data_IF_063639111141
#
_entry.id   IF_063639111141
#
_cell.length_a   1.000
_cell.length_b   1.000
_cell.length_c   1.000
_cell.angle_alpha   90.00
_cell.angle_beta   90.00
_cell.angle_gamma   90.00
#
_symmetry.space_group_name_H-M   'P 1'
#
loop_
_entity.id
_entity.type
_entity.pdbx_description
1 polymer ?
#
# COMPACT_ATOMS: atom_id res chain seq x y z
N UNK A 1 0.22 22.80 -30.92
CA UNK A 1 1.42 22.71 -30.28
C UNK A 1 2.21 21.35 -30.00
N UNK A 2 2.56 21.22 -31.02
CA UNK A 2 3.63 19.60 -31.22
C UNK A 2 5.05 19.91 -30.18
N UNK A 3 5.62 19.45 -29.36
CA UNK A 3 6.71 20.07 -29.14
C UNK A 3 7.31 20.07 -27.08
N UNK A 4 7.99 19.00 -27.17
CA UNK A 4 8.40 18.48 -25.84
C UNK A 4 9.15 17.01 -25.94
N UNK A 5 8.29 16.17 -26.20
CA UNK A 5 8.54 14.51 -26.59
C UNK A 5 9.89 14.71 -26.91
N UNK A 6 10.54 15.16 -28.21
CA UNK A 6 11.20 15.09 -28.45
C UNK A 6 12.85 15.11 -27.77
N UNK A 7 13.28 16.32 -26.76
CA UNK A 7 13.91 17.07 -25.77
C UNK A 7 14.34 15.40 -25.43
N UNK A 8 13.43 14.64 -24.54
CA UNK A 8 14.54 13.46 -24.28
C UNK A 8 15.01 12.56 -25.00
N UNK A 9 15.15 12.07 -25.83
CA UNK A 9 15.36 11.42 -27.05
C UNK A 9 16.58 12.60 -27.89
N UNK A 10 16.30 13.55 -27.85
CA UNK A 10 17.88 15.30 -27.90
C UNK A 10 18.55 15.28 -26.96
N UNK A 11 18.37 15.34 -25.61
CA UNK A 11 19.00 15.44 -24.04
C UNK A 11 20.06 13.83 -24.65
N UNK A 12 19.06 12.33 -24.94
CA UNK A 12 20.09 11.27 -24.97
C UNK A 12 21.17 11.38 -26.11
N UNK A 13 20.74 12.06 -27.48
CA UNK A 13 21.84 11.97 -28.58
C UNK A 13 22.59 13.05 -28.43
N UNK A 14 22.34 14.68 -27.82
CA UNK A 14 22.89 15.47 -27.58
C UNK A 14 24.42 15.40 -26.55
N UNK A 15 23.94 14.78 -25.59
CA UNK A 15 25.01 14.01 -24.57
C UNK A 15 26.16 13.33 -24.76
N UNK A 16 26.14 12.59 -25.65
CA UNK A 16 26.99 11.63 -26.99
C UNK A 16 28.44 12.42 -27.85
N UNK A 17 28.61 13.48 -27.53
CA UNK A 17 29.25 14.71 -28.68
C UNK A 17 30.23 15.44 -27.56
N UNK A 18 30.41 15.22 -26.40
CA UNK A 18 31.91 16.15 -26.08
C UNK A 18 32.79 14.78 -25.24
N UNK A 19 33.27 14.20 -26.16
CA UNK A 19 34.26 13.65 -26.00
C UNK A 19 35.49 13.67 -26.67
N UNK A 20 36.19 14.84 -26.64
CA UNK A 20 37.39 15.38 -27.19
C UNK A 20 38.62 15.38 -26.34
N UNK A 21 40.00 14.50 -27.27
CA UNK A 21 40.98 14.20 -26.82
C UNK A 21 42.03 15.53 -26.34
N UNK A 22 42.30 15.16 -25.46
CA UNK A 22 43.92 16.19 -25.01
C UNK A 22 44.50 15.05 -24.48
N UNK A 23 46.01 15.29 -25.11
CA UNK A 23 47.14 14.18 -24.83
C UNK A 23 47.93 15.30 -23.49
N UNK A 24 48.66 14.26 -22.35
CA UNK A 24 49.23 15.48 -21.89
C UNK A 24 50.27 14.95 -20.36
N UNK A 25 51.28 14.08 -20.61
CA UNK A 25 51.50 13.09 -19.19
C UNK A 25 52.10 13.88 -17.94
N UNK A 26 52.25 13.01 -17.29
CA UNK A 26 52.92 13.89 -15.76
C UNK A 26 52.28 12.60 -14.85
N UNK A 27 53.31 11.29 -14.59
CA UNK A 27 54.01 10.48 -13.38
C UNK A 27 53.76 10.49 -11.96
N UNK A 28 52.82 10.45 -11.26
CA UNK A 28 52.94 10.78 -9.56
C UNK A 28 51.88 9.51 -9.17
N UNK A 29 52.47 8.55 -8.55
CA UNK A 29 52.04 7.61 -7.90
C UNK A 29 51.46 7.96 -6.46
N UNK A 30 50.14 7.70 -6.31
CA UNK A 30 50.32 8.18 -4.50
C UNK A 30 48.55 8.73 -4.14
N UNK A 31 47.70 7.77 -3.87
CA UNK A 31 46.31 8.29 -3.32
C UNK A 31 45.70 8.54 -5.07
N UNK A 32 44.46 7.43 -5.22
CA UNK A 32 43.52 7.55 -6.73
C UNK A 32 42.87 9.30 -6.34
N UNK A 33 43.40 9.91 -7.27
CA UNK A 33 42.82 11.10 -8.05
C UNK A 33 41.49 10.86 -8.68
N UNK A 34 40.64 11.25 -8.55
CA UNK A 34 39.38 10.04 -9.39
C UNK A 34 39.38 12.00 -9.96
N UNK A 35 40.12 11.46 -11.49
CA UNK A 35 40.48 12.41 -12.48
C UNK A 35 39.61 13.09 -13.35
N UNK A 36 38.67 11.77 -13.47
CA UNK A 36 37.40 12.12 -14.51
C UNK A 36 36.17 11.40 -13.58
N UNK A 37 34.82 12.09 -13.98
CA UNK A 37 33.57 11.34 -13.56
C UNK A 37 33.47 10.29 -13.56
N UNK A 38 34.05 9.78 -15.15
CA UNK A 38 33.90 7.98 -15.09
C UNK A 38 34.54 7.30 -14.36
N UNK A 39 35.54 8.00 -13.48
CA UNK A 39 36.49 6.60 -12.48
C UNK A 39 35.96 6.93 -10.80
N UNK A 40 34.60 7.26 -10.79
CA UNK A 40 33.70 7.08 -9.54
C UNK A 40 34.00 5.74 -9.14
N UNK A 41 33.83 5.04 -8.24
CA UNK A 41 33.55 3.73 -7.77
C UNK A 41 31.67 3.63 -7.81
N UNK A 42 31.40 2.36 -8.17
CA UNK A 42 30.08 2.08 -8.34
C UNK A 42 29.07 2.34 -7.25
N UNK A 43 29.96 2.05 -6.07
CA UNK A 43 29.16 2.22 -4.90
C UNK A 43 29.04 3.85 -4.20
N UNK A 44 30.11 4.89 -4.50
CA UNK A 44 29.89 5.90 -4.11
C UNK A 44 28.99 6.99 -5.02
N UNK A 45 28.60 6.77 -6.75
CA UNK A 45 27.86 6.72 -7.80
C UNK A 45 26.58 6.31 -6.97
N UNK A 46 26.01 5.48 -6.94
CA UNK A 46 25.09 5.05 -6.62
C UNK A 46 24.10 5.58 -4.81
N UNK A 47 25.31 5.90 -4.57
CA UNK A 47 24.59 6.66 -2.84
C UNK A 47 24.51 8.19 -3.47
N UNK A 48 25.41 9.02 -4.54
CA UNK A 48 25.12 10.02 -4.72
C UNK A 48 23.71 9.78 -5.07
N UNK A 49 23.38 9.20 -6.02
CA UNK A 49 22.29 9.01 -7.43
C UNK A 49 20.96 8.52 -6.05
N UNK A 50 21.26 7.94 -5.05
CA UNK A 50 20.18 7.65 -3.86
C UNK A 50 19.58 8.97 -3.02
N UNK A 51 20.88 10.38 -3.39
CA UNK A 51 20.63 11.53 -3.27
C UNK A 51 19.49 12.25 -3.48
N UNK A 52 19.53 11.91 -5.33
CA UNK A 52 18.43 12.79 -6.23
C UNK A 52 17.30 12.32 -6.07
N UNK A 53 16.46 13.13 -6.75
CA UNK A 53 15.23 12.35 -7.38
C UNK A 53 15.41 11.63 -8.88
N UNK A 54 14.43 10.56 -8.98
CA UNK A 54 14.90 9.71 -9.76
C UNK A 54 14.77 10.25 -11.15
N UNK A 55 14.35 11.39 -11.91
CA UNK A 55 14.53 12.10 -12.97
C UNK A 55 16.03 12.75 -13.22
N UNK A 56 16.40 12.60 -12.09
CA UNK A 56 17.86 13.35 -12.21
C UNK A 56 18.59 12.03 -12.28
N UNK A 57 18.53 10.93 -11.60
CA UNK A 57 18.94 9.37 -11.44
C UNK A 57 19.32 9.53 -12.83
N UNK A 58 17.79 9.12 -13.71
CA UNK A 58 17.49 8.66 -15.08
C UNK A 58 18.39 9.38 -15.56
N UNK A 59 18.55 10.76 -15.97
CA UNK A 59 19.32 11.90 -16.41
C UNK A 59 20.95 11.40 -16.60
N UNK A 60 21.15 11.19 -15.52
CA UNK A 60 22.16 10.94 -14.89
C UNK A 60 22.96 9.47 -15.73
N UNK A 61 21.84 8.42 -15.86
CA UNK A 61 22.41 7.12 -16.32
C UNK A 61 22.51 7.61 -17.92
N UNK A 62 22.78 8.81 -18.59
CA UNK A 62 22.85 9.40 -20.13
C UNK A 62 24.16 9.46 -19.77
N UNK A 63 24.96 9.80 -19.01
CA UNK A 63 26.06 10.71 -19.21
C UNK A 63 27.18 10.39 -19.62
N UNK A 64 27.67 8.72 -19.50
CA UNK A 64 28.82 7.87 -19.71
C UNK A 64 27.87 6.34 -19.87
N UNK A 65 28.90 5.55 -20.22
CA UNK A 65 28.29 4.13 -20.42
C UNK A 65 28.73 3.30 -18.78
N UNK A 66 29.70 3.50 -18.01
CA UNK A 66 30.06 3.36 -16.80
C UNK A 66 28.64 3.48 -16.04
N UNK A 67 28.15 5.37 -15.70
CA UNK A 67 27.31 5.34 -14.76
C UNK A 67 25.90 4.91 -15.73
N UNK A 68 25.45 4.80 -16.36
CA UNK A 68 24.49 3.93 -17.68
C UNK A 68 24.54 2.11 -16.35
N UNK A 69 25.56 1.90 -16.83
CA UNK A 69 25.91 0.32 -16.38
C UNK A 69 25.64 0.26 -14.73
N UNK A 70 25.99 1.27 -13.93
CA UNK A 70 26.28 1.34 -12.48
C UNK A 70 24.36 1.97 -12.32
N UNK A 71 24.04 2.53 -12.51
CA UNK A 71 22.79 3.26 -12.02
C UNK A 71 21.92 1.90 -12.35
N UNK A 72 21.75 1.27 -14.29
CA UNK A 72 20.63 0.85 -14.78
C UNK A 72 20.45 -0.73 -13.81
N UNK A 73 21.61 -1.34 -13.46
CA UNK A 73 21.90 -2.33 -12.13
C UNK A 73 21.84 -2.04 -11.04
N UNK A 74 22.44 -0.70 -10.82
CA UNK A 74 22.49 -0.70 -9.01
C UNK A 74 20.86 -0.58 -8.60
N UNK A 75 20.11 0.71 -9.42
CA UNK A 75 18.62 1.15 -8.76
C UNK A 75 18.06 -0.16 -8.60
N UNK A 76 17.45 -0.13 -7.37
CA UNK A 76 16.63 -1.04 -7.02
C UNK A 76 14.70 0.09 -6.95
N UNK A 77 14.78 0.86 -6.75
CA UNK A 77 13.98 1.73 -6.36
C UNK A 77 13.32 2.97 -8.04
N UNK A 78 12.74 2.82 -8.39
CA UNK A 78 12.09 3.91 -8.91
C UNK A 78 10.80 4.79 -9.22
N UNK A 79 10.50 5.73 -9.04
CA UNK A 79 9.36 6.26 -9.64
C UNK A 79 9.45 7.15 -10.24
N UNK A 80 8.08 6.55 -11.43
CA UNK A 80 7.82 7.77 -12.44
C UNK A 80 6.95 8.25 -12.12
N UNK A 81 6.33 8.87 -11.25
CA UNK A 81 4.99 9.81 -10.58
C UNK A 81 4.75 11.30 -11.39
N UNK A 82 6.32 11.56 -11.76
CA UNK A 82 6.33 12.90 -12.07
C UNK A 82 6.61 12.93 -13.92
N UNK A 83 6.74 11.83 -14.13
CA UNK A 83 5.92 11.79 -16.17
C UNK A 83 4.47 11.69 -16.19
N UNK A 84 4.10 13.40 -16.57
CA UNK A 84 2.67 13.24 -17.09
C UNK A 84 2.28 13.06 -18.14
N UNK A 85 2.68 13.24 -19.51
CA UNK A 85 2.56 12.91 -21.10
C UNK A 85 3.18 12.37 -21.36
N UNK A 86 3.99 11.07 -21.13
CA UNK A 86 5.01 10.18 -21.76
C UNK A 86 5.03 8.47 -21.12
N UNK A 87 3.97 8.65 -19.91
CA UNK A 87 4.85 7.60 -18.85
C UNK A 87 4.52 6.13 -19.88
N UNK A 88 3.74 5.48 -20.56
CA UNK A 88 3.63 4.21 -21.56
C UNK A 88 5.12 4.40 -22.04
N UNK A 89 5.92 5.29 -22.66
CA UNK A 89 6.70 5.30 -24.05
C UNK A 89 8.17 5.43 -22.58
N UNK A 90 8.45 5.83 -21.75
CA UNK A 90 9.11 6.04 -20.54
C UNK A 90 9.38 4.41 -19.74
N UNK A 91 8.45 4.38 -19.54
CA UNK A 91 8.66 2.94 -19.10
C UNK A 91 8.55 1.50 -20.19
N UNK A 92 8.11 1.72 -21.21
CA UNK A 92 8.71 0.74 -22.11
C UNK A 92 10.41 1.01 -22.98
N UNK A 93 10.72 2.07 -22.82
CA UNK A 93 12.44 2.15 -22.60
C UNK A 93 13.10 2.25 -21.99
N UNK A 94 12.55 2.22 -20.43
CA UNK A 94 13.47 2.38 -19.11
C UNK A 94 13.39 0.34 -18.23
N UNK A 95 12.14 0.15 -18.93
CA UNK A 95 12.14 -1.36 -17.59
C UNK A 95 13.36 -2.16 -18.37
N UNK A 96 13.62 -2.39 -19.65
CA UNK A 96 14.29 -3.20 -20.34
C UNK A 96 16.33 -3.16 -19.60
N UNK A 97 16.34 -2.17 -19.03
CA UNK A 97 17.48 -1.30 -18.72
C UNK A 97 17.55 -1.75 -17.01
N UNK A 98 16.45 -1.58 -16.50
CA UNK A 98 16.73 -1.23 -15.09
C UNK A 98 16.27 -2.45 -14.21
N UNK A 99 16.83 -4.16 -14.87
CA UNK A 99 16.12 -5.06 -14.39
C UNK A 99 16.13 -5.26 -13.02
N UNK A 100 17.24 -4.68 -12.31
CA UNK A 100 17.09 -5.19 -10.90
C UNK A 100 16.24 -4.37 -9.96
N UNK A 101 14.78 -3.44 -10.63
CA UNK A 101 14.14 -3.06 -9.96
C UNK A 101 13.21 -3.64 -9.05
N UNK A 102 13.23 -3.19 -7.79
CA UNK A 102 12.43 -3.87 -7.26
C UNK A 102 11.08 -3.40 -6.32
N UNK A 103 11.01 -1.77 -6.17
CA UNK A 103 10.12 -1.04 -6.18
C UNK A 103 9.73 -0.35 -7.45
N UNK A 104 8.89 0.23 -7.72
CA UNK A 104 8.07 0.64 -9.34
C UNK A 104 6.93 1.63 -9.08
N UNK A 105 6.72 2.61 -8.93
CA UNK A 105 6.27 3.63 -8.92
C UNK A 105 5.63 4.16 -9.89
N UNK A 106 4.53 3.63 -10.64
CA UNK A 106 3.36 4.34 -11.82
C UNK A 106 2.40 5.00 -11.61
N UNK A 107 2.14 5.70 -10.40
CA UNK A 107 0.73 6.30 -10.29
C UNK A 107 0.76 7.11 -11.23
N UNK A 108 -0.23 7.54 -11.15
CA UNK A 108 -0.88 8.35 -12.65
C UNK A 108 -2.25 9.40 -12.16
N UNK A 109 -2.15 10.58 -12.59
CA UNK A 109 -3.18 11.37 -12.94
C UNK A 109 -4.10 11.72 -13.95
N UNK A 110 -3.75 10.91 -14.97
CA UNK A 110 -3.86 10.76 -16.43
C UNK A 110 -3.67 9.30 -17.22
N UNK A 111 -4.66 8.99 -17.70
CA UNK A 111 -5.10 7.94 -18.10
C UNK A 111 -3.46 7.69 -19.34
N UNK A 112 -2.36 7.06 -18.80
CA UNK A 112 -1.09 6.98 -20.00
C UNK A 112 -0.50 5.57 -20.21
N UNK A 113 -0.68 4.45 -19.24
CA UNK A 113 -0.12 3.74 -19.03
C UNK A 113 -1.11 2.27 -19.59
N UNK A 114 -0.74 2.16 -20.43
CA UNK A 114 -1.31 0.57 -21.05
C UNK A 114 -0.92 -0.86 -21.17
N UNK A 115 -1.33 -2.01 -21.72
CA UNK A 115 -0.72 -3.29 -20.80
C UNK A 115 0.78 -3.48 -21.60
N UNK A 116 0.90 -2.61 -22.64
CA UNK A 116 2.65 -2.83 -23.25
C UNK A 116 3.01 -2.94 -22.32
N UNK A 117 3.25 -1.89 -21.87
CA UNK A 117 4.03 -1.06 -20.71
C UNK A 117 4.58 -2.59 -19.40
N UNK A 118 3.17 -2.69 -19.42
CA UNK A 118 3.02 -3.66 -17.86
C UNK A 118 3.36 -4.98 -18.15
N UNK A 119 3.34 -5.31 -19.81
CA UNK A 119 4.07 -6.62 -19.95
C UNK A 119 5.81 -6.17 -20.14
N UNK A 120 6.24 -5.15 -20.72
CA UNK A 120 7.73 -5.52 -20.44
C UNK A 120 8.37 -4.77 -19.12
N UNK A 121 7.35 -4.69 -17.96
CA UNK A 121 7.84 -4.73 -16.78
C UNK A 121 7.82 -6.13 -16.41
N UNK A 122 6.79 -6.68 -16.49
CA UNK A 122 6.57 -8.07 -16.36
C UNK A 122 7.94 -9.16 -17.36
N UNK A 123 8.44 -8.79 -18.10
CA UNK A 123 9.43 -9.86 -18.95
C UNK A 123 10.64 -9.34 -18.04
N UNK A 124 10.91 -7.79 -18.02
CA UNK A 124 12.39 -7.40 -17.68
C UNK A 124 12.26 -7.15 -16.08
N UNK A 125 11.66 -6.98 -14.98
CA UNK A 125 11.75 -7.02 -14.17
C UNK A 125 11.14 -8.15 -12.67
N UNK A 126 11.85 -8.91 -12.85
CA UNK A 126 11.86 -10.20 -12.39
C UNK A 126 11.61 -10.40 -10.63
N UNK A 127 12.97 -9.36 -10.19
CA UNK A 127 12.58 -8.99 -8.69
C UNK A 127 11.85 -8.06 -7.99
N UNK A 128 10.69 -7.80 -8.58
CA UNK A 128 9.74 -6.25 -8.73
C UNK A 128 9.15 -7.05 -7.17
N UNK A 129 9.17 -6.09 -6.15
CA UNK A 129 8.12 -6.74 -5.17
C UNK A 129 7.20 -5.52 -4.17
N UNK A 130 7.81 -4.46 -4.84
CA UNK A 130 6.52 -3.39 -4.72
C UNK A 130 6.36 -2.75 -6.17
N UNK A 131 4.77 -2.59 -6.34
CA UNK A 131 4.36 -1.98 -7.37
C UNK A 131 3.14 -1.62 -7.48
N UNK A 132 3.25 -0.17 -8.24
CA UNK A 132 1.83 0.58 -7.98
C UNK A 132 1.60 1.16 -9.36
N UNK A 133 0.06 0.77 -9.98
CA UNK A 133 -0.41 1.01 -10.75
C UNK A 133 -1.78 1.67 -10.62
N UNK A 134 -1.85 2.74 -9.75
CA UNK A 134 -3.16 3.26 -9.44
C UNK A 134 -3.54 4.19 -10.38
N UNK A 135 -4.88 4.29 -10.46
CA UNK A 135 -5.93 5.10 -11.43
C UNK A 135 -5.24 4.92 -12.90
N UNK A 136 -5.00 3.63 -13.10
CA UNK A 136 -4.28 3.24 -14.73
C UNK A 136 -5.68 2.54 -14.96
N UNK A 137 -6.57 3.56 -15.90
CA UNK A 137 -7.86 3.23 -16.01
C UNK A 137 -7.86 2.04 -17.68
N UNK A 138 -6.89 2.24 -18.51
CA UNK A 138 -6.77 2.01 -20.01
C UNK A 138 -6.03 0.00 -19.96
N UNK A 139 -5.85 -0.36 -18.48
CA UNK A 139 -5.25 -1.36 -18.10
C UNK A 139 -6.26 -2.63 -18.22
N UNK A 140 -5.62 -3.54 -18.99
CA UNK A 140 -6.70 -4.57 -18.84
C UNK A 140 -6.06 -5.92 -18.12
N UNK A 141 -6.94 -6.94 -18.12
CA UNK A 141 -6.39 -8.14 -17.67
C UNK A 141 -5.53 -9.09 -18.04
N UNK A 142 -4.47 -8.59 -19.12
CA UNK A 142 -3.23 -8.63 -19.95
C UNK A 142 -2.41 -8.48 -19.06
N UNK A 143 -2.39 -7.20 -18.26
CA UNK A 143 -1.00 -6.50 -17.43
C UNK A 143 -1.39 -8.03 -16.45
N UNK A 144 -2.36 -8.17 -15.61
CA UNK A 144 -2.56 -8.97 -14.71
C UNK A 144 -1.74 -10.11 -14.80
N UNK A 145 -2.38 -10.97 -15.81
CA UNK A 145 -1.53 -12.05 -16.36
C UNK A 145 -0.42 -12.36 -16.77
N UNK A 146 0.16 -10.83 -17.23
CA UNK A 146 1.94 -10.62 -17.35
C UNK A 146 2.47 -10.44 -15.84
N UNK A 147 1.84 -9.86 -15.02
CA UNK A 147 2.62 -9.72 -13.60
C UNK A 147 2.53 -11.23 -13.17
N UNK A 148 1.89 -11.67 -12.95
CA UNK A 148 1.26 -13.05 -12.68
C UNK A 148 2.24 -13.77 -12.45
N UNK A 149 2.90 -14.14 -14.18
CA UNK A 149 3.73 -14.78 -14.73
C UNK A 149 5.54 -14.43 -14.84
N UNK A 150 5.32 -13.09 -14.83
CA UNK A 150 6.43 -12.22 -14.55
C UNK A 150 7.39 -11.55 -13.37
N UNK A 151 6.60 -11.77 -12.82
CA UNK A 151 6.82 -11.53 -11.40
C UNK A 151 5.94 -11.59 -9.53
N UNK A 152 6.69 -13.24 -9.39
CA UNK A 152 5.91 -13.77 -8.60
C UNK A 152 6.51 -13.32 -7.43
N UNK A 153 7.37 -12.72 -7.27
CA UNK A 153 7.97 -12.21 -5.90
C UNK A 153 6.95 -10.80 -5.49
N UNK A 154 5.84 -10.64 -5.73
CA UNK A 154 5.28 -9.08 -5.70
C UNK A 154 4.74 -9.35 -4.06
N UNK A 155 4.84 -8.35 -3.02
CA UNK A 155 4.90 -8.18 -1.94
C UNK A 155 3.39 -7.27 -1.45
N UNK A 156 3.74 -6.12 -2.12
CA UNK A 156 2.92 -5.22 -2.26
C UNK A 156 2.26 -4.75 -3.94
N UNK A 157 0.98 -5.01 -4.24
CA UNK A 157 0.63 -4.29 -5.11
C UNK A 157 -0.48 -3.72 -4.90
N UNK A 158 -0.23 -1.71 -5.84
CA UNK A 158 -1.27 -1.09 -6.09
C UNK A 158 -2.10 -1.26 -7.28
N UNK A 159 -3.40 -1.20 -7.14
CA UNK A 159 -4.04 -1.16 -8.14
C UNK A 159 -5.61 -0.02 -8.18
N UNK A 160 -5.49 -0.04 -7.01
CA UNK A 160 -6.70 0.92 -6.77
C UNK A 160 -7.14 1.74 -8.01
N UNK A 161 -8.38 1.78 -8.19
CA UNK A 161 -8.75 2.78 -9.37
C UNK A 161 -8.77 2.22 -10.68
N UNK A 162 -8.36 1.18 -11.14
CA UNK A 162 -8.01 0.21 -12.10
C UNK A 162 -9.29 -0.04 -12.69
N UNK A 163 -10.45 0.38 -12.57
CA UNK A 163 -11.62 -0.49 -13.16
C UNK A 163 -12.21 -1.55 -13.91
N UNK A 164 -11.03 -1.65 -14.94
CA UNK A 164 -11.31 -2.96 -16.23
C UNK A 164 -10.63 -3.91 -15.75
N UNK A 165 -10.16 -4.67 -14.73
CA UNK A 165 -9.44 -5.67 -14.60
C UNK A 165 -10.75 -6.14 -14.23
N UNK A 166 -10.66 -7.60 -13.86
CA UNK A 166 -12.05 -8.87 -13.71
C UNK A 166 -11.28 -9.31 -12.38
N UNK A 167 -12.25 -10.19 -11.76
CA UNK A 167 -12.25 -10.83 -10.75
C UNK A 167 -11.51 -12.72 -11.56
N UNK A 168 -11.39 -12.96 -12.19
CA UNK A 168 -10.65 -14.19 -12.77
C UNK A 168 -9.37 -13.83 -13.48
N UNK A 169 -9.30 -12.25 -13.71
CA UNK A 169 -7.35 -12.08 -13.55
C UNK A 169 -7.27 -12.10 -12.13
N UNK A 170 -7.67 -11.21 -11.17
CA UNK A 170 -7.14 -10.84 -10.00
C UNK A 170 -6.70 -12.31 -9.61
N UNK A 171 -8.15 -13.48 -9.21
CA UNK A 171 -7.79 -14.74 -8.84
C UNK A 171 -6.17 -15.71 -9.61
N UNK A 172 -6.29 -14.99 -10.93
CA UNK A 172 -4.96 -15.68 -11.43
C UNK A 172 -3.76 -15.53 -10.55
N UNK A 173 -3.76 -13.93 -10.58
CA UNK A 173 -2.62 -13.31 -9.92
C UNK A 173 -2.57 -14.08 -8.69
N UNK A 174 -3.61 -14.37 -7.91
CA UNK A 174 -3.42 -14.32 -6.49
C UNK A 174 -2.72 -15.87 -6.55
N UNK A 175 -2.97 -17.29 -7.51
CA UNK A 175 -2.43 -18.30 -7.43
C UNK A 175 -0.58 -18.21 -7.44
N UNK A 176 -0.35 -17.21 -8.43
CA UNK A 176 1.19 -16.79 -8.31
C UNK A 176 1.95 -15.83 -7.60
N UNK A 177 1.54 -14.89 -7.64
CA UNK A 177 1.95 -13.89 -6.34
C UNK A 177 1.54 -14.46 -5.01
N UNK A 178 2.14 -15.22 -4.36
CA UNK A 178 1.65 -15.94 -3.12
C UNK A 178 2.41 -15.16 -1.99
N UNK A 179 2.95 -14.16 -1.96
CA UNK A 179 4.02 -13.49 -1.17
C UNK A 179 3.54 -11.99 -1.05
N UNK A 180 1.76 -11.94 -1.09
CA UNK A 180 1.48 -10.95 -1.32
C UNK A 180 0.75 -10.49 0.21
N UNK A 181 1.59 -9.39 0.86
CA UNK A 181 1.44 -8.99 1.98
C UNK A 181 0.41 -7.58 2.35
N UNK A 182 0.37 -6.83 0.68
CA UNK A 182 -0.29 -5.74 1.53
C UNK A 182 -0.77 -5.67 -0.90
N UNK A 183 -2.05 -5.57 -0.46
CA UNK A 183 -2.97 -5.35 -1.75
C UNK A 183 -4.00 -4.22 -1.26
N UNK A 184 -3.96 -3.21 -2.18
CA UNK A 184 -4.85 -2.31 -2.80
C UNK A 184 -5.64 -2.34 -3.55
N UNK A 185 -7.05 -2.23 -3.69
CA UNK A 185 -8.20 -2.68 -5.02
C UNK A 185 -9.36 -1.93 -4.71
N UNK A 186 -9.33 -0.53 -3.77
CA UNK A 186 -9.79 0.25 -3.64
C UNK A 186 -10.48 0.86 -5.18
N UNK A 187 -11.98 0.85 -5.20
CA UNK A 187 -12.60 0.96 -6.57
C UNK A 187 -12.65 0.31 -7.72
N UNK A 188 -11.97 -0.78 -7.39
CA UNK A 188 -11.65 -1.98 -8.49
C UNK A 188 -13.04 -2.99 -8.09
N UNK A 189 -13.90 -2.30 -8.65
CA UNK A 189 -15.56 -2.70 -8.71
C UNK A 189 -15.93 -4.54 -9.03
N UNK A 190 -15.22 -4.60 -10.68
CA UNK A 190 -15.05 -5.81 -11.44
C UNK A 190 -14.54 -7.20 -10.52
N UNK A 191 -13.17 -6.46 -10.39
CA UNK A 191 -11.99 -7.32 -9.96
C UNK A 191 -12.09 -7.84 -8.45
N UNK A 192 -12.49 -7.23 -7.46
CA UNK A 192 -12.86 -7.48 -6.10
C UNK A 192 -14.40 -7.75 -6.24
N UNK A 193 -14.46 -9.11 -6.13
CA UNK A 193 -15.63 -10.15 -5.82
C UNK A 193 -15.93 -11.09 -4.74
N UNK A 194 -16.56 -11.80 -4.43
CA UNK A 194 -16.15 -12.76 -3.44
C UNK A 194 -15.61 -14.26 -4.02
N UNK A 195 -15.85 -14.20 -5.65
CA UNK A 195 -14.58 -15.19 -6.15
C UNK A 195 -13.48 -14.96 -6.03
N UNK A 196 -13.08 -13.66 -6.02
CA UNK A 196 -11.58 -13.13 -6.69
C UNK A 196 -10.82 -13.20 -4.75
N UNK A 197 -11.76 -12.99 -3.99
CA UNK A 197 -11.42 -12.76 -2.04
C UNK A 197 -10.97 -14.03 -1.79
N UNK A 198 -11.83 -15.41 -2.35
CA UNK A 198 -11.95 -16.51 -2.01
C UNK A 198 -10.84 -17.40 -2.95
N UNK A 199 -10.01 -16.82 -3.77
CA UNK A 199 -9.10 -17.03 -4.25
C UNK A 199 -7.82 -16.34 -3.95
N UNK A 200 -8.15 -15.34 -3.40
CA UNK A 200 -6.69 -14.48 -2.38
C UNK A 200 -6.96 -15.53 -1.16
N UNK A 201 -7.97 -15.70 -0.44
CA UNK A 201 -7.44 -16.08 1.15
C UNK A 201 -6.91 -17.79 1.08
N UNK A 202 -7.20 -18.49 -0.58
CA UNK A 202 -6.63 -19.47 0.00
C UNK A 202 -5.33 -19.35 -0.62
N UNK A 203 -4.64 -18.42 -1.29
CA UNK A 203 -2.93 -18.49 -2.01
C UNK A 203 -2.27 -17.47 -1.31
N UNK A 204 -3.12 -16.50 -0.74
CA UNK A 204 -1.80 -15.65 -0.06
C UNK A 204 -2.15 -15.39 1.59
N UNK A 205 -1.86 -16.40 1.55
CA UNK A 205 -1.74 -16.49 3.60
C UNK A 205 -1.26 -15.98 4.55
N UNK A 206 -0.15 -15.08 3.98
CA UNK A 206 0.69 -14.07 4.51
C UNK A 206 0.51 -12.29 4.51
N UNK A 207 -1.28 -12.22 3.73
CA UNK A 207 -1.94 -10.90 3.54
C UNK A 207 -2.12 -10.71 4.27
N UNK A 208 -1.28 -9.15 5.10
CA UNK A 208 -1.67 -8.15 6.46
C UNK A 208 -2.42 -7.58 6.04
N UNK A 209 -2.34 -6.38 4.70
CA UNK A 209 -3.14 -5.43 4.64
C UNK A 209 -3.75 -5.61 3.25
N UNK A 210 -5.19 -5.27 3.13
CA UNK A 210 -6.14 -5.28 2.63
C UNK A 210 -7.36 -4.29 2.51
N UNK A 211 -7.19 -3.43 1.30
CA UNK A 211 -8.00 -1.94 0.68
C UNK A 211 -9.47 -2.65 -0.09
N UNK A 212 -10.29 -3.04 0.15
CA UNK A 212 -11.05 -2.87 -0.64
C UNK A 212 -12.77 -2.19 -1.01
N UNK A 213 -12.17 -0.34 -0.31
CA UNK A 213 -13.03 0.29 -0.10
C UNK A 213 -13.90 0.57 -1.70
N UNK A 214 -15.18 1.19 -1.95
CA UNK A 214 -15.72 1.05 -2.57
C UNK A 214 -16.01 -0.24 -3.89
N UNK A 215 -15.61 -1.54 -3.25
CA UNK A 215 -16.04 -2.53 -3.94
C UNK A 215 -17.82 -3.32 -3.67
N UNK A 216 -18.35 -2.89 -3.94
CA UNK A 216 -19.71 -3.02 -3.87
C UNK A 216 -20.22 -4.33 -4.49
N UNK A 217 -19.28 -5.15 -5.21
CA UNK A 217 -19.41 -6.20 -5.62
C UNK A 217 -19.25 -7.68 -4.28
N UNK A 218 -17.96 -7.05 -2.98
CA UNK A 218 -17.67 -7.65 -2.03
C UNK A 218 -18.71 -8.15 -1.27
N UNK A 219 -18.96 -9.47 -0.65
CA UNK A 219 -19.68 -9.62 0.35
C UNK A 219 -19.57 -10.54 1.62
N UNK A 220 -19.99 -11.52 2.23
CA UNK A 220 -19.80 -11.96 3.60
C UNK A 220 -18.72 -12.76 3.24
N UNK A 221 -19.86 -14.17 1.99
CA UNK A 221 -18.71 -15.13 1.66
C UNK A 221 -17.30 -14.89 1.43
N UNK A 222 -16.87 -13.84 0.16
CA UNK A 222 -15.37 -13.14 0.00
C UNK A 222 -14.79 -12.44 1.66
N UNK A 223 -15.42 -11.90 2.01
CA UNK A 223 -14.60 -11.70 3.68
C UNK A 223 -14.60 -12.63 4.37
N UNK A 224 -15.50 -13.84 4.84
CA UNK A 224 -15.25 -14.63 5.36
C UNK A 224 -13.57 -16.03 4.93
N UNK A 225 -14.27 -15.82 3.60
CA UNK A 225 -12.76 -16.70 3.07
C UNK A 225 -11.58 -16.08 3.39
N UNK A 226 -11.28 -15.02 3.24
CA UNK A 226 -10.08 -14.05 3.89
C UNK A 226 -9.63 -14.12 5.39
N UNK A 227 -11.23 -13.69 5.97
CA UNK A 227 -11.16 -14.10 7.45
C UNK A 227 -10.38 -15.69 8.05
N UNK A 228 -10.42 -16.89 7.32
CA UNK A 228 -10.16 -18.38 7.26
C UNK A 228 -8.40 -18.25 7.06
N UNK A 229 -8.38 -17.44 5.59
CA UNK A 229 -7.71 -18.07 4.84
C UNK A 229 -6.34 -17.14 5.07
N UNK A 230 -6.08 -15.68 5.28
CA UNK A 230 -5.36 -14.70 5.58
C UNK A 230 -5.31 -14.35 7.70
N UNK A 231 -4.80 -15.46 8.35
CA UNK A 231 -4.88 -14.83 9.80
C UNK A 231 -4.24 -13.98 10.23
N UNK A 232 -2.68 -13.29 9.48
CA UNK A 232 -1.76 -12.08 10.18
C UNK A 232 -2.43 -10.86 9.12
N UNK A 233 -3.69 -11.17 8.83
CA UNK A 233 -4.84 -9.68 8.54
C UNK A 233 -4.29 -8.31 9.89
N UNK A 234 -3.82 -7.41 9.49
CA UNK A 234 -3.65 -6.24 10.51
C UNK A 234 -4.15 -5.13 9.73
N UNK A 235 -4.90 -5.16 8.50
CA UNK A 235 -5.60 -3.94 8.09
C UNK A 235 -6.22 -4.22 7.15
N UNK A 236 -7.80 -4.28 7.69
CA UNK A 236 -9.15 -4.09 5.94
C UNK A 236 -9.64 -3.29 6.17
N UNK A 237 -9.87 -2.22 5.26
CA UNK A 237 -10.63 -1.48 4.30
C UNK A 237 -12.14 -1.86 3.39
N UNK A 238 -13.13 -2.25 4.51
CA UNK A 238 -14.30 -2.18 3.80
C UNK A 238 -15.37 -1.28 3.54
N UNK A 239 -14.66 0.25 3.54
CA UNK A 239 -15.53 1.12 3.06
C UNK A 239 -16.32 1.62 1.83
N UNK A 240 -17.79 1.07 2.39
CA UNK A 240 -18.50 1.30 1.12
C UNK A 240 -19.08 -0.23 0.37
N UNK A 241 -18.78 -1.43 0.95
CA UNK A 241 -18.78 -2.60 1.00
C UNK A 241 -20.31 -2.60 1.34
N UNK A 242 -21.25 -2.24 0.54
CA UNK A 242 -23.22 -2.08 1.14
C UNK A 242 -23.30 -3.89 1.43
N UNK A 243 -22.73 -5.30 0.49
CA UNK A 243 -23.31 -6.54 1.00
C UNK A 243 -22.68 -7.00 2.05
N UNK A 244 -21.68 -6.39 2.84
CA UNK A 244 -21.26 -7.04 4.05
C UNK A 244 -22.68 -7.11 5.41
N UNK A 245 -22.20 -7.85 6.18
CA UNK A 245 -23.38 -7.92 7.07
C UNK A 245 -22.35 -8.19 8.68
N UNK A 246 -22.95 -8.48 9.88
CA UNK A 246 -22.79 -8.79 11.01
C UNK A 246 -21.45 -10.26 10.49
N UNK A 247 -21.78 -10.92 9.41
CA UNK A 247 -21.18 -12.15 9.75
C UNK A 247 -19.77 -11.90 9.41
N UNK A 248 -19.57 -10.73 8.19
CA UNK A 248 -18.25 -10.86 7.98
C UNK A 248 -17.45 -10.01 9.17
N UNK A 249 -17.85 -9.29 10.25
CA UNK A 249 -17.21 -8.82 11.00
C UNK A 249 -17.55 -10.24 12.12
N UNK A 250 -17.87 -10.94 12.13
CA UNK A 250 -17.91 -11.78 13.48
C UNK A 250 -16.93 -12.85 12.73
N UNK A 251 -16.71 -13.13 11.49
CA UNK A 251 -15.81 -13.92 10.93
C UNK A 251 -14.07 -13.37 11.21
N UNK A 252 -14.20 -12.33 11.41
CA UNK A 252 -12.89 -11.35 10.94
C UNK A 252 -12.38 -11.13 12.87
N UNK A 253 -13.57 -10.99 13.35
CA UNK A 253 -13.11 -11.05 15.12
C UNK A 253 -12.53 -12.40 15.92
N UNK A 254 -13.37 -13.45 15.09
CA UNK A 254 -12.89 -14.92 15.18
C UNK A 254 -11.18 -15.40 14.92
N UNK A 255 -11.13 -15.32 13.56
CA UNK A 255 -9.88 -15.88 12.92
C UNK A 255 -8.62 -14.55 12.87
N UNK A 256 -8.80 -13.35 12.63
CA UNK A 256 -7.90 -12.28 12.50
C UNK A 256 -7.38 -11.97 13.74
N UNK A 257 -6.73 -12.43 14.33
CA UNK A 257 -6.44 -11.97 15.95
C UNK A 257 -5.48 -11.18 15.84
N UNK A 258 -4.72 -10.64 14.34
CA UNK A 258 -3.95 -9.49 14.67
C UNK A 258 -4.23 -7.95 13.78
N UNK A 259 -5.70 -8.23 14.07
CA UNK A 259 -6.28 -7.25 13.40
C UNK A 259 -6.21 -5.71 14.41
N UNK A 260 -5.08 -5.15 13.39
CA UNK A 260 -5.25 -3.26 14.16
C UNK A 260 -6.28 -1.92 13.41
N UNK A 261 -6.55 -2.29 12.65
CA UNK A 261 -7.24 -1.70 11.37
C UNK A 261 -8.46 -2.46 10.69
N UNK A 262 -9.59 -1.58 10.67
CA UNK A 262 -10.62 -1.79 9.99
C UNK A 262 -11.71 -0.70 9.96
N UNK A 263 -11.70 -0.49 8.82
CA UNK A 263 -12.73 0.34 7.80
C UNK A 263 -13.92 -0.17 7.49
N UNK A 264 -15.26 0.17 7.90
CA UNK A 264 -16.78 -0.22 7.65
C UNK A 264 -17.29 1.45 7.15
N UNK A 265 -16.97 2.63 7.07
CA UNK A 265 -17.55 3.45 6.66
C UNK A 265 -19.02 3.01 5.42
N UNK A 266 -20.31 3.58 5.84
CA UNK A 266 -20.89 3.32 4.81
C UNK A 266 -21.33 1.69 4.81
N UNK A 267 -21.04 0.88 5.80
CA UNK A 267 -21.55 -0.51 5.52
C UNK A 267 -23.28 -0.51 6.53
N UNK A 268 -23.91 -0.30 5.98
CA UNK A 268 -25.39 0.01 6.71
C UNK A 268 -25.91 -1.42 7.16
N UNK A 269 -25.70 -2.83 7.09
CA UNK A 269 -26.18 -3.76 7.53
C UNK A 269 -25.37 -4.36 8.66
N UNK A 270 -24.20 -3.44 9.05
CA UNK A 270 -23.93 -4.14 10.69
C UNK A 270 -24.47 -3.28 11.35
N UNK A 271 -24.68 -3.80 12.90
CA UNK A 271 -25.35 -3.90 13.93
C UNK A 271 -24.73 -3.95 14.90
N UNK A 272 -25.00 -3.58 16.23
CA UNK A 272 -24.52 -4.07 17.36
C UNK A 272 -23.87 -5.42 17.58
N UNK A 273 -24.35 -6.49 17.07
CA UNK A 273 -23.95 -7.75 16.93
C UNK A 273 -22.77 -8.07 16.57
N UNK A 274 -22.41 -7.27 15.48
CA UNK A 274 -20.80 -7.14 15.01
C UNK A 274 -19.89 -6.43 15.97
N UNK A 275 -20.36 -5.51 16.57
CA UNK A 275 -19.61 -4.57 17.61
C UNK A 275 -19.42 -5.59 18.49
N UNK A 276 -20.53 -5.87 19.63
CA UNK A 276 -20.30 -6.86 20.60
C UNK A 276 -19.37 -8.04 20.21
N UNK A 277 -19.40 -8.79 18.78
CA UNK A 277 -18.01 -9.94 18.75
C UNK A 277 -16.67 -9.25 18.81
N UNK A 278 -16.79 -8.12 18.23
CA UNK A 278 -15.16 -7.28 18.00
C UNK A 278 -14.47 -7.45 19.81
N UNK A 279 -16.02 -6.73 20.35
CA UNK A 279 -15.26 -6.52 22.06
C UNK A 279 -15.40 -7.71 22.51
N UNK A 280 -15.86 -8.87 22.73
CA UNK A 280 -15.71 -9.68 23.80
C UNK A 280 -14.82 -10.75 22.93
N UNK A 281 -14.04 -10.50 21.86
CA UNK A 281 -12.89 -11.52 21.35
C UNK A 281 -11.67 -11.11 22.55
N UNK A 282 -11.31 -9.63 22.63
CA UNK A 282 -10.43 -9.77 24.03
C UNK A 282 -10.77 -10.17 25.15
N UNK A 283 -11.89 -10.26 25.69
CA UNK A 283 -11.76 -10.87 26.36
C UNK A 283 -11.61 -12.61 26.79
N UNK A 284 -12.01 -13.40 25.71
CA UNK A 284 -12.00 -15.12 25.55
C UNK A 284 -9.94 -14.58 25.68
N UNK A 285 -9.46 -13.72 25.11
CA UNK A 285 -8.01 -14.05 24.63
C UNK A 285 -7.31 -13.76 25.69
N UNK A 286 -7.66 -12.78 26.88
CA UNK A 286 -6.77 -12.53 27.98
C UNK A 286 -6.34 -13.98 28.69
N UNK A 287 -7.56 -14.74 28.60
CA UNK A 287 -6.61 -16.34 29.34
C UNK A 287 -5.88 -16.87 28.82
N UNK A 288 -6.03 -16.39 27.51
CA UNK A 288 -4.26 -17.25 26.43
C UNK A 288 -3.25 -16.56 26.79
N UNK A 289 -3.01 -15.52 26.90
CA UNK A 289 -1.92 -14.51 26.71
C UNK A 289 -1.70 -14.18 28.43
N UNK A 290 -1.91 -15.01 29.19
CA UNK A 290 -1.12 -14.54 30.57
C UNK A 290 0.12 -15.54 30.92
N UNK A 291 0.21 -15.73 29.93
CA UNK A 291 1.56 -16.49 30.21
C UNK A 291 2.88 -15.69 29.44
N UNK A 292 2.46 -14.76 28.91
CA UNK A 292 3.83 -13.76 27.83
C UNK A 292 4.29 -12.89 28.76
N UNK A 293 4.78 -12.86 30.29
CA UNK A 293 5.62 -11.85 30.61
C UNK A 293 5.92 -11.01 29.83
N UNK A 294 5.81 -10.15 29.61
CA UNK A 294 6.84 -8.71 28.74
C UNK A 294 6.53 -8.25 27.12
N UNK A 295 5.14 -8.06 27.47
CA UNK A 295 5.19 -6.29 26.58
C UNK A 295 4.49 -5.33 26.22
N UNK A 296 3.96 -4.75 26.77
CA UNK A 296 3.30 -3.48 27.01
C UNK A 296 2.80 -2.78 25.25
N UNK A 297 2.96 -3.58 24.18
CA UNK A 297 2.23 -3.39 22.51
C UNK A 297 0.63 -3.34 22.99
N UNK A 298 0.34 -2.34 22.66
CA UNK A 298 -1.17 -1.91 22.64
C UNK A 298 -1.74 -3.31 21.71
N UNK A 299 -2.31 -4.25 21.97
CA UNK A 299 -2.55 -5.33 21.68
C UNK A 299 -4.11 -5.25 21.23
N UNK A 300 -4.31 -5.71 19.80
CA UNK A 300 -6.00 -5.53 19.05
C UNK A 300 -6.52 -4.39 18.22
N UNK A 301 -7.37 -3.78 18.44
CA UNK A 301 -7.96 -2.68 17.11
C UNK A 301 -6.95 -1.00 17.70
N UNK A 302 -6.57 -0.65 17.05
CA UNK A 302 -5.95 0.96 17.09
C UNK A 302 -6.92 1.56 15.93
N UNK A 303 -7.68 1.36 15.00
CA UNK A 303 -8.41 2.63 14.21
C UNK A 303 -9.15 1.77 13.44
N UNK A 304 -10.54 2.09 13.90
CA UNK A 304 -11.78 1.47 13.73
C UNK A 304 -12.60 2.73 12.97
N UNK A 305 -12.85 2.66 12.15
CA UNK A 305 -14.29 3.67 11.28
C UNK A 305 -15.29 2.96 10.91
N UNK A 306 -16.44 3.66 11.70
CA UNK A 306 -18.28 2.93 11.74
C UNK A 306 -18.70 4.57 11.06
N UNK A 307 -18.26 5.07 10.96
CA UNK A 307 -19.12 6.39 10.14
C UNK A 307 -20.03 5.79 9.50
N UNK A 308 -21.40 6.30 8.96
CA UNK A 308 -22.26 6.46 8.21
C UNK A 308 -23.35 4.80 8.71
N UNK A 309 -23.03 3.88 10.03
CA UNK A 309 -23.19 2.48 10.33
C UNK A 309 -24.44 3.17 11.03
N UNK A 310 -25.28 3.48 10.75
CA UNK A 310 -26.65 3.91 11.03
C UNK A 310 -27.51 3.25 12.71
N UNK A 311 -27.43 2.03 12.21
CA UNK A 311 -28.03 0.96 12.97
C UNK A 311 -27.15 0.59 14.17
N UNK A 312 -26.25 0.97 14.48
CA UNK A 312 -24.87 0.97 16.12
C UNK A 312 -26.27 1.71 16.72
N UNK A 313 -25.84 1.09 18.05
CA UNK A 313 -26.42 1.67 19.57
C UNK A 313 -25.40 2.28 20.29
N UNK A 314 -24.96 3.58 21.22
CA UNK A 314 -23.99 3.89 21.74
C UNK A 314 -23.43 2.34 23.15
N UNK A 315 -24.65 1.71 23.49
CA UNK A 315 -23.66 0.95 24.61
C UNK A 315 -22.92 0.00 23.77
N UNK A 316 -23.37 -0.72 22.52
CA UNK A 316 -22.34 -1.22 21.62
C UNK A 316 -20.74 -0.99 21.40
N UNK A 317 -20.58 0.89 21.03
CA UNK A 317 -19.77 1.27 20.61
C UNK A 317 -19.31 1.24 21.65
N UNK A 318 -19.96 1.29 23.11
CA UNK A 318 -19.40 2.18 24.11
C UNK A 318 -18.61 0.63 24.67
N UNK A 319 -18.80 -0.20 24.63
CA UNK A 319 -18.02 -2.19 24.97
C UNK A 319 -17.39 -2.18 24.27
N UNK A 320 -16.98 -1.97 22.82
CA UNK A 320 -15.93 -1.39 22.13
C UNK A 320 -15.26 -0.86 22.68
N UNK A 321 -15.28 0.78 22.91
CA UNK A 321 -14.66 1.42 23.80
C UNK A 321 -13.79 0.85 25.20
N UNK A 322 -14.48 0.37 26.06
CA UNK A 322 -14.05 -0.22 27.15
C UNK A 322 -13.32 -1.29 26.92
N UNK A 323 -13.17 -2.28 25.69
CA UNK A 323 -12.35 -3.25 25.59
C UNK A 323 -11.24 -3.02 24.71
N UNK A 324 -10.85 -1.54 23.89
CA UNK A 324 -9.78 -1.10 23.41
C UNK A 324 -9.80 0.41 23.54
N UNK A 325 -8.84 0.26 24.78
CA UNK A 325 -8.50 1.14 25.25
C UNK A 325 -7.50 2.50 23.99
N UNK A 326 -7.08 2.00 23.26
CA UNK A 326 -6.45 2.53 22.25
C UNK A 326 -7.78 3.27 20.61
N UNK A 327 -8.74 3.19 21.44
CA UNK A 327 -10.14 3.59 20.29
C UNK A 327 -9.95 5.12 21.15
N UNK A 328 -9.81 5.74 20.69
CA UNK A 328 -10.41 7.20 20.93
C UNK A 328 -10.92 7.89 20.18
N UNK A 329 -12.03 8.88 20.46
CA UNK A 329 -13.08 9.62 19.81
C UNK A 329 -12.61 11.09 19.76
N UNK A 330 -11.86 11.02 21.04
CA UNK A 330 -11.38 12.65 21.14
C UNK A 330 -10.36 13.13 19.86
N UNK A 331 -10.23 14.48 19.61
CA UNK A 331 -10.04 15.38 18.70
C UNK A 331 -8.68 15.18 18.63
N UNK A 332 -8.02 14.84 19.36
CA UNK A 332 -6.23 14.63 19.05
C UNK A 332 -5.73 13.45 18.68
N UNK A 333 -6.80 12.29 18.35
CA UNK A 333 -6.25 11.24 18.34
C UNK A 333 -6.91 10.54 17.17
N UNK A 334 -8.35 10.65 16.90
CA UNK A 334 -9.02 9.87 15.78
C UNK A 334 -9.07 8.61 15.48
N UNK A 335 -8.95 8.07 16.35
CA UNK A 335 -8.71 6.11 16.08
C UNK A 335 -10.05 5.36 15.96
N UNK A 336 -11.27 5.97 16.52
CA UNK A 336 -12.72 5.77 16.30
C UNK A 336 -13.36 6.86 15.53
N UNK A 337 -13.90 6.40 14.63
CA UNK A 337 -14.17 7.44 13.52
C UNK A 337 -15.86 6.94 13.86
N UNK A 338 -16.69 7.87 14.15
CA UNK A 338 -18.61 7.54 13.90
C UNK A 338 -18.60 9.28 13.54
N UNK A 339 -18.49 9.64 12.23
CA UNK A 339 -19.16 10.98 11.68
C UNK A 339 -20.59 10.33 11.29
N UNK A 340 -21.20 10.82 11.31
CA UNK A 340 -22.62 10.78 10.59
C UNK A 340 -23.87 9.78 11.48
N UNK A 341 -22.65 9.57 12.56
CA UNK A 341 -23.89 8.20 13.37
C UNK A 341 -24.48 9.08 14.43
N UNK A 342 -25.58 10.12 14.21
CA UNK A 342 -26.05 10.95 15.37
C UNK A 342 -26.57 10.35 16.21
N UNK A 343 -26.85 9.44 16.84
CA UNK A 343 -27.35 8.62 18.06
C UNK A 343 -25.73 8.07 19.12
N UNK A 344 -24.77 8.09 17.98
CA UNK A 344 -23.51 7.93 19.12
C UNK A 344 -23.16 9.23 19.90
N UNK A 345 -23.62 10.14 20.28
CA UNK A 345 -23.16 11.28 20.25
C UNK A 345 -22.70 11.40 21.90
N UNK A 346 -23.37 10.31 22.45
CA UNK A 346 -22.65 9.67 24.18
C UNK A 346 -22.08 8.86 24.15
N UNK A 347 -21.13 8.53 23.17
CA UNK A 347 -20.29 7.51 23.33
C UNK A 347 -18.81 8.53 23.64
N UNK A 348 -17.87 7.81 25.15
CA UNK A 348 -16.95 8.54 25.18
C UNK A 348 -15.96 7.46 25.55
N UNK A 349 -14.81 7.79 24.61
CA UNK A 349 -13.18 7.23 25.26
C UNK A 349 -12.48 7.51 26.07
N UNK A 350 -12.19 6.16 27.45
CA UNK A 350 -11.54 6.32 28.06
C UNK A 350 -10.50 7.45 28.89
N UNK A 351 -10.26 8.42 27.69
CA UNK A 351 -9.38 9.89 28.01
C UNK A 351 -10.52 10.91 28.33
N UNK A 352 -11.49 10.80 27.89
CA UNK A 352 -12.50 11.46 28.79
C UNK A 352 -13.01 11.51 30.23
N UNK A 353 -13.12 10.25 30.81
CA UNK A 353 -13.06 10.05 32.26
C UNK A 353 -11.88 10.53 33.22
N UNK A 354 -10.46 10.54 32.10
CA UNK A 354 -9.35 10.79 32.96
C UNK A 354 -9.36 12.82 33.07
N UNK A 355 -10.03 13.24 32.19
CA UNK A 355 -9.65 14.86 32.49
C UNK A 355 -10.64 15.05 33.15
N UNK A 356 -11.73 14.61 33.40
CA UNK A 356 -12.83 14.49 34.73
C UNK A 356 -12.28 14.51 36.10
N UNK A 357 -11.34 13.59 36.17
CA UNK A 357 -10.47 13.44 37.69
C UNK A 357 -9.94 14.51 37.58
N UNK A 358 -9.13 14.81 36.40
CA UNK A 358 -8.13 16.09 36.84
C UNK A 358 -8.64 17.36 37.34
N UNK A 359 -9.61 17.58 36.72
CA UNK A 359 -10.82 18.60 37.01
C UNK A 359 -11.31 19.24 38.29
N UNK A 360 -11.72 18.09 39.00
CA UNK A 360 -12.18 17.62 40.46
C UNK A 360 -10.86 17.01 41.35
N UNK A 361 -9.41 17.58 40.88
CA UNK A 361 -8.59 17.75 41.60
C UNK A 361 -7.93 19.45 42.27
N UNK A 362 -9.00 19.75 41.99
CA UNK A 362 -8.36 21.38 42.14
C UNK A 362 -9.32 21.68 43.42
N UNK A 363 -8.66 22.33 44.21
CA UNK A 363 -10.19 22.66 45.35
C UNK A 363 -9.74 24.25 44.59
N UNK A 364 -11.22 24.98 44.90
CA UNK A 364 -11.30 26.69 45.05
C UNK A 364 -10.63 26.74 45.73
N UNK A 365 -9.65 28.07 46.06
CA UNK A 365 -9.08 28.24 46.69
C UNK A 365 -10.56 29.22 47.40
N UNK A 366 -11.19 29.11 48.87
CA UNK A 366 -11.69 29.63 49.67
C UNK A 366 -11.88 31.63 49.34
N UNK A 367 -12.38 32.04 49.51
CA UNK A 367 -11.98 33.65 49.67
C UNK A 367 -12.68 34.05 51.15
#
# INVERSE_FOLDING_TARGET
>A
MVGKAEDLDLCFGKMMVFGGDGVGGGMMRGVGVITEWKDIPMELLLRIVSLVDDRTAIVASGVCSGWRDAICLGLTHLSLSWSKNNMNNLVLSLAPKFTKLQVLILRQDKQQLEDSAVETIAKCCHDLQDLDLSKSFKLSDRSLYALARGCPNLIKLNISGCSAFSDAALGYLSGFCRKLKILNLCGCVKAASDRALKAIGYNCGQLQSLNLGWCENVGDVGVMSLAYGCPDLRALDLCGCVLITDESVIALANNCLHLRSLGLYYCQNITDRAIYSLAHRRLNNKNMWKSVKNRHEEEGLINLNISQCTALTPPAVQALCDSFPALHTCPGRHSLIISGCLNLTSVHCACAFQAHRTASAFPHPAH
#
